data_IF_150183820856
#
_entry.id   IF_150183820856
#
_cell.length_a   1.000
_cell.length_b   1.000
_cell.length_c   1.000
_cell.angle_alpha   90.00
_cell.angle_beta   90.00
_cell.angle_gamma   90.00
#
_symmetry.space_group_name_H-M   'P 1'
#
loop_
_entity.id
_entity.type
_entity.pdbx_description
1 polymer ?
#
# COMPACT_ATOMS: atom_id res chain seq x y z
N UNK A 1 9.45 -11.79 -0.87
CA UNK A 1 9.13 -12.14 0.72
C UNK A 1 7.61 -12.13 0.90
N UNK A 2 6.68 -12.86 1.39
CA UNK A 2 5.95 -12.92 1.45
C UNK A 2 4.85 -12.83 2.86
N UNK A 3 5.98 -12.48 4.05
CA UNK A 3 6.13 -12.69 5.40
C UNK A 3 4.75 -14.15 5.78
N UNK A 4 4.87 -15.42 4.69
CA UNK A 4 4.38 -16.43 5.14
C UNK A 4 5.04 -17.25 5.47
N UNK A 5 5.63 -18.13 6.76
CA UNK A 5 6.34 -19.15 6.67
C UNK A 5 5.90 -20.29 5.47
N UNK A 6 6.88 -20.52 4.83
CA UNK A 6 6.50 -21.64 3.95
C UNK A 6 7.11 -22.88 3.85
N UNK A 7 6.76 -24.55 4.02
CA UNK A 7 7.96 -25.65 4.42
C UNK A 7 7.41 -26.19 2.68
N UNK A 8 8.62 -26.30 2.48
CA UNK A 8 9.15 -27.18 0.87
C UNK A 8 9.08 -29.35 1.29
N UNK A 9 8.52 -29.91 1.10
CA UNK A 9 8.31 -31.06 1.09
C UNK A 9 8.71 -32.10 -0.30
N UNK A 10 9.08 -33.13 -0.25
CA UNK A 10 9.54 -33.81 -1.49
C UNK A 10 7.73 -34.18 -1.84
N UNK A 11 7.43 -34.45 -2.96
CA UNK A 11 6.06 -34.74 -3.27
C UNK A 11 6.19 -36.38 -3.41
N UNK A 12 7.68 -36.81 -3.64
CA UNK A 12 7.17 -37.98 -3.75
C UNK A 12 7.23 -39.07 -2.43
N UNK A 13 7.12 -38.44 -1.26
CA UNK A 13 6.83 -39.16 -0.28
C UNK A 13 5.27 -39.72 0.18
N UNK A 14 5.32 -40.45 0.30
CA UNK A 14 3.86 -40.87 0.76
C UNK A 14 2.94 -40.57 1.36
N UNK A 15 1.87 -40.08 1.34
CA UNK A 15 1.41 -39.33 2.74
C UNK A 15 2.03 -38.18 3.21
N UNK A 16 2.32 -36.86 2.32
CA UNK A 16 3.37 -36.21 2.89
C UNK A 16 2.29 -35.14 3.35
N UNK A 17 0.97 -34.50 3.10
CA UNK A 17 0.69 -34.01 3.60
C UNK A 17 -0.26 -34.24 4.98
N UNK A 18 -0.08 -35.18 5.33
CA UNK A 18 -0.95 -36.27 6.26
C UNK A 18 0.46 -36.11 7.49
N UNK A 19 1.46 -36.69 7.33
CA UNK A 19 2.18 -36.59 8.08
C UNK A 19 3.01 -35.19 8.54
N UNK A 20 2.87 -34.36 7.51
CA UNK A 20 3.12 -33.04 8.17
C UNK A 20 1.70 -32.08 8.73
N UNK A 21 0.58 -33.09 8.49
CA UNK A 21 -0.25 -32.12 9.33
C UNK A 21 -0.43 -33.22 11.10
N UNK A 22 -0.07 -34.09 11.03
CA UNK A 22 0.29 -34.67 12.17
C UNK A 22 1.73 -34.52 12.75
N UNK A 23 2.33 -33.22 12.43
CA UNK A 23 3.84 -32.53 13.11
C UNK A 23 4.89 -33.38 12.95
N UNK A 24 5.15 -34.01 12.05
CA UNK A 24 6.16 -35.25 11.74
C UNK A 24 7.23 -33.72 10.73
N UNK A 25 8.38 -33.27 11.35
CA UNK A 25 9.24 -33.39 10.59
C UNK A 25 9.50 -33.56 9.30
N UNK A 26 9.45 -33.03 8.21
CA UNK A 26 9.79 -33.02 6.59
C UNK A 26 9.93 -32.21 6.31
N UNK A 27 10.83 -32.50 5.40
CA UNK A 27 11.38 -31.18 4.37
C UNK A 27 12.15 -29.95 4.85
N UNK A 28 11.81 -28.48 4.35
CA UNK A 28 12.50 -27.39 4.55
C UNK A 28 11.64 -26.50 5.34
N UNK A 29 11.36 -26.23 6.03
CA UNK A 29 10.80 -25.00 6.61
C UNK A 29 11.43 -23.50 6.65
N UNK A 30 11.03 -22.45 5.91
CA UNK A 30 11.01 -21.17 5.93
C UNK A 30 10.05 -20.47 6.57
N UNK A 31 11.25 -19.65 8.09
CA UNK A 31 10.36 -18.94 9.26
C UNK A 31 10.63 -17.45 8.61
N UNK A 32 9.76 -16.57 8.39
CA UNK A 32 9.90 -15.38 8.63
C UNK A 32 9.99 -14.41 9.63
N UNK A 33 10.72 -13.50 9.65
CA UNK A 33 11.03 -12.47 10.96
C UNK A 33 9.82 -11.44 11.19
N UNK A 34 9.23 -11.58 10.09
CA UNK A 34 8.77 -9.89 9.53
C UNK A 34 6.90 -10.40 9.66
N UNK A 35 6.09 -9.39 10.01
CA UNK A 35 4.62 -9.19 9.76
C UNK A 35 3.99 -9.13 8.71
N UNK A 36 3.18 -9.95 7.85
CA UNK A 36 2.54 -10.10 7.04
C UNK A 36 2.21 -8.49 6.27
N UNK A 37 1.97 -7.71 6.69
CA UNK A 37 1.46 -6.23 6.46
C UNK A 37 3.23 -5.55 6.54
N UNK A 38 4.33 -6.04 7.20
CA UNK A 38 5.58 -5.34 6.66
C UNK A 38 5.96 -5.69 5.41
N UNK A 39 6.27 -6.91 5.52
CA UNK A 39 6.61 -7.63 4.02
C UNK A 39 5.73 -7.47 2.81
N UNK A 40 4.37 -7.09 3.02
CA UNK A 40 3.96 -6.12 1.96
C UNK A 40 4.27 -4.81 1.42
N UNK A 41 4.43 -4.09 2.72
CA UNK A 41 4.79 -2.84 2.91
C UNK A 41 5.86 -2.84 1.88
N UNK A 42 6.90 -3.58 2.42
CA UNK A 42 8.64 -3.73 2.38
C UNK A 42 8.34 -3.82 0.60
N UNK A 43 7.37 -4.69 -0.25
CA UNK A 43 7.58 -5.24 -1.49
C UNK A 43 6.83 -3.63 -2.22
N UNK A 44 5.76 -3.41 -1.56
CA UNK A 44 5.73 -1.75 -2.56
C UNK A 44 6.53 -1.15 -2.45
N UNK A 45 7.58 -0.98 -1.49
CA UNK A 45 8.67 0.17 -1.74
C UNK A 45 9.87 -0.49 -2.42
N UNK A 46 9.78 -2.16 -2.80
CA UNK A 46 10.98 -2.81 -3.28
C UNK A 46 10.64 -2.96 -4.82
N UNK A 47 9.69 -2.91 -5.45
CA UNK A 47 9.38 -3.49 -7.17
C UNK A 47 8.79 -2.12 -7.61
N UNK A 48 8.79 -0.19 -7.40
CA UNK A 48 8.00 0.44 -7.91
C UNK A 48 8.91 1.30 -8.60
N UNK A 49 8.82 0.82 -10.22
CA UNK A 49 8.43 2.09 -10.90
C UNK A 49 6.94 3.06 -10.49
N UNK A 50 7.08 3.48 -10.68
CA UNK A 50 5.64 4.51 -9.70
C UNK A 50 5.15 5.46 -10.83
N UNK A 51 3.61 5.18 -11.12
CA UNK A 51 3.03 5.58 -12.19
C UNK A 51 3.27 7.28 -12.25
N UNK A 52 3.18 7.69 -11.03
CA UNK A 52 2.88 9.00 -10.53
C UNK A 52 3.35 9.74 -9.46
N UNK A 53 3.05 10.77 -8.87
CA UNK A 53 3.56 11.55 -7.10
C UNK A 53 2.41 12.65 -6.90
N UNK A 54 2.29 12.34 -5.44
CA UNK A 54 1.25 12.86 -5.09
C UNK A 54 1.76 14.05 -4.00
N UNK A 55 1.86 15.15 -3.90
CA UNK A 55 2.52 16.31 -3.26
C UNK A 55 1.87 16.58 -2.12
N UNK A 56 2.35 16.23 -0.67
CA UNK A 56 1.34 16.32 0.46
C UNK A 56 1.18 17.57 1.45
N UNK A 57 0.80 18.25 1.60
CA UNK A 57 0.80 19.34 2.92
C UNK A 57 1.54 18.62 4.46
N UNK A 58 1.88 19.02 5.32
CA UNK A 58 2.51 19.47 6.32
C UNK A 58 1.47 18.41 6.85
N UNK A 59 0.32 18.58 7.12
CA UNK A 59 -0.60 18.20 8.24
C UNK A 59 -0.91 16.03 7.64
N UNK A 60 -0.62 16.26 6.63
CA UNK A 60 -0.78 14.84 5.65
C UNK A 60 0.33 14.13 6.34
N UNK A 61 1.80 14.99 6.09
CA UNK A 61 2.69 14.04 5.77
C UNK A 61 3.20 13.74 7.66
N UNK A 62 2.36 14.46 8.42
CA UNK A 62 2.30 14.48 10.12
C UNK A 62 1.28 13.11 9.94
N UNK A 63 0.50 12.87 9.66
CA UNK A 63 -0.76 11.90 9.64
C UNK A 63 -0.61 10.71 9.16
N UNK A 64 0.45 10.56 8.74
CA UNK A 64 0.92 9.48 7.85
C UNK A 64 2.14 8.70 8.45
N UNK A 65 2.85 9.53 9.04
CA UNK A 65 4.50 9.07 9.39
C UNK A 65 4.31 9.26 10.97
N UNK A 66 3.62 9.44 11.78
CA UNK A 66 3.35 9.44 13.37
C UNK A 66 2.25 8.62 13.71
N UNK A 67 0.98 8.71 12.62
CA UNK A 67 -0.18 8.10 13.12
C UNK A 67 -0.73 7.39 12.48
N UNK A 68 -0.12 6.59 11.11
CA UNK A 68 -0.17 5.65 10.64
C UNK A 68 -1.47 5.80 9.29
N UNK A 69 -2.16 6.78 9.85
CA UNK A 69 -3.26 7.36 8.81
C UNK A 69 -3.81 6.72 7.35
N UNK A 70 -5.02 6.75 6.65
CA UNK A 70 -4.74 6.80 5.14
C UNK A 70 -4.74 8.16 5.06
N UNK A 71 -4.16 8.43 3.26
CA UNK A 71 -4.26 9.97 2.92
C UNK A 71 -5.60 10.03 2.35
N UNK A 72 -5.63 11.22 2.85
CA UNK A 72 -6.87 11.85 2.30
C UNK A 72 -7.03 13.02 1.44
N UNK A 73 -7.72 13.44 0.14
CA UNK A 73 -7.94 14.06 -0.86
C UNK A 73 -7.35 15.27 -0.50
N UNK A 74 -7.80 16.05 0.95
CA UNK A 74 -7.64 17.04 1.50
C UNK A 74 -5.95 17.09 1.79
N UNK A 75 -4.93 16.49 2.30
CA UNK A 75 -3.82 16.17 2.26
C UNK A 75 -2.81 16.20 0.98
N UNK A 76 -4.01 16.31 -0.10
CA UNK A 76 -2.82 16.32 -1.08
C UNK A 76 -3.14 17.64 -1.81
N UNK A 77 -1.81 18.36 -2.28
CA UNK A 77 -1.26 19.64 -2.75
C UNK A 77 -0.95 19.46 -4.12
N UNK A 78 -0.70 18.89 -4.99
CA UNK A 78 -0.30 18.25 -6.36
C UNK A 78 -0.39 17.07 -6.73
N UNK A 79 -0.94 16.88 -8.07
CA UNK A 79 -1.13 15.74 -8.68
C UNK A 79 0.14 15.64 -9.56
N UNK A 80 1.06 14.80 -10.06
CA UNK A 80 2.09 14.62 -10.67
C UNK A 80 2.17 13.33 -11.45
N UNK A 81 2.36 12.83 -13.04
CA UNK A 81 2.09 11.82 -14.08
C UNK A 81 0.78 11.66 -14.33
N UNK A 82 0.81 10.03 -14.75
CA UNK A 82 -0.58 9.82 -15.59
C UNK A 82 -0.35 8.65 -14.61
N UNK A 83 -1.90 8.12 -14.13
CA UNK A 83 -1.77 6.79 -13.39
C UNK A 83 -3.12 6.72 -13.38
N UNK A 84 -3.84 5.23 -13.67
CA UNK A 84 -5.11 4.76 -13.47
C UNK A 84 -5.42 4.36 -11.83
N UNK A 85 -6.50 3.96 -11.47
CA UNK A 85 -7.04 3.66 -9.90
C UNK A 85 -6.58 1.95 -9.75
N UNK A 86 -5.42 1.76 -8.82
CA UNK A 86 -4.85 0.61 -8.38
C UNK A 86 -3.56 0.76 -8.74
N UNK A 87 -2.73 2.00 -9.61
CA UNK A 87 -1.58 2.14 -9.95
C UNK A 87 -0.53 2.40 -8.19
N UNK A 88 0.90 2.39 -8.61
CA UNK A 88 1.15 2.65 -7.64
C UNK A 88 2.14 3.74 -7.78
N UNK A 89 1.58 5.00 -6.54
CA UNK A 89 1.94 6.39 -6.56
C UNK A 89 3.35 6.62 -5.58
N UNK A 90 4.00 7.49 -5.64
CA UNK A 90 5.39 8.01 -4.97
C UNK A 90 4.20 9.29 -3.93
N UNK A 91 4.48 9.09 -2.27
CA UNK A 91 3.89 10.48 -1.95
C UNK A 91 5.15 11.48 -1.05
N UNK A 92 5.38 12.88 -1.75
CA UNK A 92 6.02 13.45 -1.07
C UNK A 92 5.81 14.69 -0.72
N UNK A 93 6.44 15.00 0.27
CA UNK A 93 6.15 16.94 1.15
C UNK A 93 6.88 17.29 -0.42
N UNK A 94 6.60 18.79 0.65
CA UNK A 94 6.65 19.92 -0.35
C UNK A 94 7.97 20.24 -0.62
N UNK A 95 9.01 19.39 -0.35
CA UNK A 95 10.54 19.84 -0.32
C UNK A 95 10.98 18.66 -1.14
N UNK A 96 10.20 17.54 -1.84
CA UNK A 96 10.76 17.09 -2.36
C UNK A 96 10.85 15.74 -1.68
N UNK A 97 11.25 15.99 -0.58
CA UNK A 97 11.11 14.11 0.75
C UNK A 97 10.35 13.37 0.29
N UNK A 98 10.88 12.05 0.32
CA UNK A 98 9.76 10.97 0.24
C UNK A 98 9.07 10.82 1.64
N UNK A 99 8.13 10.30 1.67
CA UNK A 99 6.97 10.12 2.70
C UNK A 99 6.79 8.63 2.52
N UNK A 100 5.90 7.90 1.92
CA UNK A 100 5.46 6.97 1.45
C UNK A 100 5.23 6.92 -0.30
N UNK A 101 4.85 5.67 -0.58
CA UNK A 101 4.27 4.71 -1.47
C UNK A 101 3.43 3.96 -1.64
N UNK A 102 2.22 3.96 -2.61
CA UNK A 102 0.90 3.05 -2.18
C UNK A 102 0.22 3.06 -3.12
N UNK A 103 -0.58 2.35 -3.27
CA UNK A 103 -1.61 2.14 -4.15
C UNK A 103 -3.01 3.19 -3.97
N UNK A 104 -2.95 3.83 -5.44
CA UNK A 104 -4.13 4.89 -5.75
C UNK A 104 -5.73 4.28 -5.39
N UNK A 105 -6.60 4.96 -5.11
CA UNK A 105 -7.99 4.70 -5.15
C UNK A 105 -9.17 5.73 -6.28
N UNK A 106 -8.16 6.30 -7.17
CA UNK A 106 -9.02 7.48 -7.66
C UNK A 106 -7.40 7.38 -9.15
N UNK A 107 -8.12 7.81 -10.56
CA UNK A 107 -6.98 8.10 -11.26
C UNK A 107 -6.12 9.33 -11.28
N UNK A 108 -5.38 9.58 -11.68
CA UNK A 108 -4.76 11.07 -12.04
C UNK A 108 -5.54 12.23 -12.22
N UNK A 109 -6.51 12.28 -13.21
CA UNK A 109 -7.32 13.43 -13.54
C UNK A 109 -8.66 13.74 -12.31
N UNK A 110 -8.94 12.03 -11.70
CA UNK A 110 -9.98 12.40 -10.31
C UNK A 110 -9.32 12.49 -9.31
N UNK A 111 -7.85 12.30 -8.72
CA UNK A 111 -7.51 12.60 -7.75
C UNK A 111 -6.90 14.58 -7.93
N UNK A 112 -6.67 14.94 -9.23
CA UNK A 112 -6.50 16.40 -9.41
C UNK A 112 -7.82 17.21 -9.07
N UNK A 113 -9.14 16.93 -9.48
CA UNK A 113 -9.96 17.25 -9.30
C UNK A 113 -10.20 17.15 -7.51
N UNK A 114 -10.26 16.61 -7.07
CA UNK A 114 -10.08 16.10 -5.16
C UNK A 114 -9.11 16.55 -4.60
N UNK A 115 -8.44 16.70 -5.31
CA UNK A 115 -7.11 17.14 -4.02
C UNK A 115 -7.85 18.58 -3.02
N UNK A 116 -6.96 18.80 -1.70
CA UNK A 116 -7.66 19.83 -1.42
C UNK A 116 -9.05 19.95 -0.82
N UNK A 117 -9.60 19.02 -1.03
CA UNK A 117 -11.05 18.67 -1.09
C UNK A 117 -11.04 17.73 0.33
N UNK A 118 -12.13 18.14 1.23
CA UNK A 118 -13.12 17.51 2.34
C UNK A 118 -13.64 16.39 1.66
N UNK A 119 -13.74 15.32 3.29
CA UNK A 119 -14.77 14.50 2.39
C UNK A 119 -16.35 14.39 1.95
N UNK A 120 -16.64 15.40 2.59
CA UNK A 120 -17.93 15.50 2.16
C UNK A 120 -18.38 16.06 0.86
N UNK A 121 -17.65 17.21 0.08
CA UNK A 121 -17.13 17.77 -0.74
C UNK A 121 -16.84 16.65 -2.44
N UNK A 122 -16.04 15.66 -1.46
CA UNK A 122 -15.41 14.38 -2.69
C UNK A 122 -16.80 14.02 -3.05
N UNK A 123 -17.90 13.39 -2.52
CA UNK A 123 -19.04 12.84 -2.51
C UNK A 123 -19.71 13.87 -3.18
N UNK A 124 -20.13 15.46 -2.97
CA UNK A 124 -20.69 15.86 -4.18
C UNK A 124 -20.40 16.61 -5.15
N UNK A 125 -18.44 15.71 -5.73
CA UNK A 125 -18.21 16.43 -6.97
C UNK A 125 -18.30 15.04 -7.59
N UNK A 126 -18.10 13.54 -7.18
CA UNK A 126 -17.62 11.91 -7.71
C UNK A 126 -18.91 11.75 -7.76
N UNK A 127 -19.86 11.77 -6.88
CA UNK A 127 -20.99 11.29 -6.29
C UNK A 127 -20.62 9.96 -5.20
N UNK A 128 -21.54 9.26 -5.53
CA UNK A 128 -21.44 7.94 -4.56
C UNK A 128 -19.90 7.20 -5.09
N UNK A 129 -18.71 7.64 -4.37
CA UNK A 129 -17.56 7.14 -4.84
C UNK A 129 -17.11 6.07 -3.65
N UNK A 130 -16.79 5.24 -4.44
CA UNK A 130 -16.65 3.97 -3.73
C UNK A 130 -15.42 3.78 -2.52
N UNK A 131 -14.55 4.96 -2.67
CA UNK A 131 -13.31 5.19 -1.52
C UNK A 131 -13.26 6.67 -1.48
N UNK A 132 -13.64 7.32 -0.32
CA UNK A 132 -13.17 8.43 0.35
C UNK A 132 -11.45 8.91 0.30
N UNK A 133 -10.60 7.96 0.68
CA UNK A 133 -9.40 7.51 1.05
C UNK A 133 -8.85 7.95 -0.45
N UNK A 134 -7.86 8.53 -0.69
CA UNK A 134 -6.54 8.65 -1.58
C UNK A 134 -5.80 7.20 -1.80
N UNK A 135 -5.05 7.15 -0.63
CA UNK A 135 -4.52 5.67 -0.59
C UNK A 135 -5.05 5.19 0.78
N UNK A 136 -5.11 3.90 1.10
CA UNK A 136 -5.95 3.34 2.36
C UNK A 136 -4.54 2.83 2.71
N UNK A 137 -4.54 3.43 4.13
CA UNK A 137 -3.24 2.88 4.97
C UNK A 137 -2.53 1.51 4.76
N UNK A 138 -3.42 0.11 4.46
CA UNK A 138 -3.20 -1.32 4.27
C UNK A 138 -2.44 -1.50 3.15
N UNK A 139 -2.23 -0.03 2.04
CA UNK A 139 -2.29 -0.12 0.94
C UNK A 139 -0.47 0.91 0.61
N UNK A 140 -0.25 0.87 1.79
CA UNK A 140 0.66 2.46 1.92
C UNK A 140 1.81 2.04 2.65
N UNK A 141 3.50 2.03 2.41
CA UNK A 141 4.35 1.78 2.48
C UNK A 141 5.09 3.05 3.43
N UNK A 142 5.17 3.51 4.58
CA UNK A 142 5.97 4.27 4.94
C UNK A 142 7.58 4.54 4.67
N UNK A 143 8.39 5.73 4.14
CA UNK A 143 9.96 5.70 4.31
C UNK A 143 10.16 6.26 5.40
#
# INVERSE_FOLDING_TARGET
KSGCPTLIASGDSDNVLSRLMAGEMLGTLFITDNDRITAHQQWLAAHLQTAGRLVLDDGAVKAIKENHRSLLPVGVKAVEGHFERGDVVECVDQQGGRVAVGRVNFSSRSADIVKGLSSDKVHQVLGEARSLEMIHRNHMAIY
#
